data_IF_381140128532
#
_entry.id   IF_381140128532
#
_cell.length_a   1.000
_cell.length_b   1.000
_cell.length_c   1.000
_cell.angle_alpha   90.00
_cell.angle_beta   90.00
_cell.angle_gamma   90.00
#
_symmetry.space_group_name_H-M   'P 1'
#
loop_
_entity.id
_entity.type
_entity.pdbx_description
1 polymer ?
#
# COMPACT_ATOMS: atom_id res chain seq x y z
N UNK A 1 -0.34 19.27 -37.83
CA UNK A 1 0.65 19.88 -38.64
C UNK A 1 1.17 21.32 -37.78
N UNK A 2 1.44 20.96 -36.72
CA UNK A 2 3.09 21.61 -36.12
C UNK A 2 4.00 20.93 -35.29
N UNK A 3 5.38 21.00 -35.58
CA UNK A 3 6.24 19.93 -35.19
C UNK A 3 6.42 21.27 -33.66
N UNK A 4 6.72 20.54 -32.78
CA UNK A 4 7.17 21.00 -31.42
C UNK A 4 8.85 19.92 -31.57
N UNK A 5 9.55 20.28 -31.85
CA UNK A 5 10.72 19.72 -31.70
C UNK A 5 11.57 19.97 -30.40
N UNK A 6 12.12 19.10 -29.41
CA UNK A 6 12.83 19.11 -28.37
C UNK A 6 13.40 18.47 -28.50
N UNK A 7 14.92 19.17 -28.94
CA UNK A 7 16.48 18.22 -29.12
C UNK A 7 17.19 18.85 -27.66
N UNK A 8 17.23 17.52 -27.10
CA UNK A 8 17.88 17.83 -25.64
C UNK A 8 19.78 17.30 -26.20
N UNK A 9 20.69 18.57 -25.70
CA UNK A 9 21.63 17.91 -26.13
C UNK A 9 22.26 17.64 -24.83
N UNK A 10 23.06 16.51 -24.96
CA UNK A 10 24.00 15.66 -23.86
C UNK A 10 25.24 16.63 -24.35
N UNK A 11 25.79 16.67 -23.49
CA UNK A 11 27.85 16.71 -23.27
C UNK A 11 28.17 15.78 -23.01
N UNK A 12 29.00 15.23 -23.68
CA UNK A 12 30.03 13.94 -23.15
C UNK A 12 30.83 14.91 -22.39
N UNK A 13 30.85 14.03 -21.18
CA UNK A 13 32.05 14.36 -20.18
C UNK A 13 33.44 13.61 -20.83
N UNK A 14 34.66 14.56 -21.39
CA UNK A 14 35.45 14.34 -21.80
C UNK A 14 37.05 13.44 -20.88
N UNK A 15 37.60 12.92 -21.16
CA UNK A 15 38.46 12.00 -20.88
C UNK A 15 38.87 10.72 -19.84
N UNK A 16 39.49 9.72 -20.49
CA UNK A 16 40.39 9.42 -21.45
C UNK A 16 40.17 7.68 -22.08
N UNK A 17 40.03 7.54 -23.29
CA UNK A 17 41.86 7.28 -23.92
C UNK A 17 42.14 5.75 -23.49
N UNK A 18 42.46 4.63 -23.93
CA UNK A 18 42.57 3.96 -24.95
C UNK A 18 42.79 2.49 -24.93
N UNK A 19 42.29 1.68 -25.98
CA UNK A 19 42.94 0.41 -26.79
C UNK A 19 42.49 -0.35 -27.20
N UNK A 20 42.47 -0.77 -28.64
CA UNK A 20 42.49 -1.70 -29.30
C UNK A 20 40.97 -2.65 -29.86
N UNK A 21 40.47 -2.05 -31.09
CA UNK A 21 40.56 -2.90 -32.64
C UNK A 21 40.35 -4.38 -32.93
N UNK A 22 39.41 -4.48 -33.69
CA UNK A 22 39.10 -5.17 -34.13
C UNK A 22 37.37 -4.79 -34.92
N UNK A 23 37.22 -4.64 -36.13
CA UNK A 23 36.04 -5.01 -37.88
C UNK A 23 36.06 -6.34 -37.92
N UNK A 24 34.81 -6.50 -38.11
CA UNK A 24 33.75 -7.43 -39.04
C UNK A 24 32.99 -7.35 -39.18
N UNK A 25 32.54 -8.19 -39.87
CA UNK A 25 31.27 -6.79 -40.65
C UNK A 25 29.62 -7.65 -40.37
N UNK A 26 28.75 -6.95 -40.80
CA UNK A 26 27.40 -7.08 -40.95
C UNK A 26 27.00 -8.11 -41.00
N UNK A 27 25.77 -8.95 -40.33
CA UNK A 27 24.46 -9.91 -41.02
C UNK A 27 23.43 -8.84 -40.60
N UNK A 28 22.23 -8.68 -41.53
CA UNK A 28 20.74 -7.83 -41.61
C UNK A 28 20.09 -8.89 -40.81
N UNK A 29 19.87 -8.71 -39.42
CA UNK A 29 18.26 -8.89 -38.98
C UNK A 29 17.09 -8.67 -39.45
N UNK A 30 16.28 -9.26 -39.60
CA UNK A 30 14.91 -8.99 -40.10
C UNK A 30 14.51 -8.04 -38.81
N UNK A 31 13.55 -7.04 -38.63
CA UNK A 31 12.47 -6.36 -38.41
C UNK A 31 11.71 -6.69 -38.44
N UNK A 32 10.97 -7.69 -37.56
CA UNK A 32 9.60 -8.14 -37.47
C UNK A 32 8.52 -6.57 -36.40
N UNK A 33 7.82 -5.65 -37.58
CA UNK A 33 6.88 -4.93 -36.66
C UNK A 33 5.79 -5.63 -35.86
N UNK A 34 6.48 -5.20 -35.08
CA UNK A 34 5.40 -5.19 -34.01
C UNK A 34 4.24 -4.17 -33.90
N UNK A 35 3.13 -3.96 -34.34
CA UNK A 35 2.07 -2.73 -34.36
C UNK A 35 1.45 -3.12 -32.91
N UNK A 36 1.74 -2.47 -32.01
CA UNK A 36 1.37 -2.16 -30.66
C UNK A 36 -0.02 -1.29 -30.98
N UNK A 37 -1.25 -1.32 -31.08
CA UNK A 37 -2.15 -0.11 -31.10
C UNK A 37 -1.95 0.07 -29.28
N UNK A 38 -2.26 1.54 -28.90
CA UNK A 38 -2.73 1.97 -27.80
C UNK A 38 -3.98 2.04 -27.49
N UNK A 39 -3.85 1.71 -26.47
CA UNK A 39 -5.12 2.03 -25.78
C UNK A 39 -4.65 2.92 -24.57
N UNK A 40 -5.86 3.09 -23.87
CA UNK A 40 -6.30 4.87 -23.36
C UNK A 40 -5.49 5.22 -22.48
N UNK A 41 -5.25 6.50 -22.45
CA UNK A 41 -4.16 6.87 -21.09
C UNK A 41 -4.11 6.66 -19.82
N UNK A 42 -3.01 6.34 -19.48
CA UNK A 42 -2.88 5.57 -17.66
C UNK A 42 -2.44 6.39 -17.11
N UNK A 43 -3.35 6.67 -16.30
CA UNK A 43 -2.84 7.58 -15.11
C UNK A 43 -2.18 7.20 -14.19
N UNK A 44 -0.66 7.89 -13.82
CA UNK A 44 -0.01 7.41 -12.78
C UNK A 44 -0.42 7.98 -11.35
N UNK A 45 -0.38 7.44 -9.78
CA UNK A 45 -0.87 7.70 -8.41
C UNK A 45 0.42 7.29 -7.95
N UNK A 46 0.53 8.31 -6.78
CA UNK A 46 1.59 8.62 -5.93
C UNK A 46 0.48 8.39 -4.64
N UNK A 47 1.15 7.64 -3.56
CA UNK A 47 0.79 7.54 -1.88
C UNK A 47 0.64 9.46 -1.28
N UNK A 48 0.91 10.16 -2.10
CA UNK A 48 -0.13 11.88 -2.19
C UNK A 48 -1.20 11.67 -2.80
N UNK A 49 -1.50 10.70 -3.83
CA UNK A 49 -2.62 11.13 -4.52
C UNK A 49 -3.90 10.20 -4.05
N UNK A 50 -3.10 9.27 -3.73
CA UNK A 50 -4.21 8.12 -2.65
C UNK A 50 -4.50 9.21 -1.30
N UNK A 51 -3.72 9.75 -0.71
CA UNK A 51 -4.09 10.41 0.57
C UNK A 51 -4.81 11.48 0.02
N UNK A 52 -5.01 12.34 -0.91
CA UNK A 52 -6.29 13.02 -1.22
C UNK A 52 -7.44 12.64 -1.93
N UNK A 53 -7.21 11.14 -2.45
CA UNK A 53 -8.75 10.77 -2.67
C UNK A 53 -9.46 10.30 -1.16
N UNK A 54 -8.64 9.52 -0.52
CA UNK A 54 -8.93 9.65 0.96
C UNK A 54 -9.83 10.63 1.73
N UNK A 55 -9.11 11.85 1.42
CA UNK A 55 -9.64 13.05 2.62
C UNK A 55 -11.05 13.74 1.21
N UNK A 56 -11.01 12.89 -0.01
CA UNK A 56 -12.37 13.12 -0.99
C UNK A 56 -13.43 12.75 -0.59
N UNK A 57 -13.38 11.56 0.39
CA UNK A 57 -14.17 11.03 0.94
C UNK A 57 -14.94 11.89 1.60
N UNK A 58 -14.78 12.40 2.77
CA UNK A 58 -15.38 13.42 3.46
C UNK A 58 -16.17 14.97 2.99
N UNK A 59 -15.93 14.97 1.73
CA UNK A 59 -16.51 16.05 0.90
C UNK A 59 -18.14 15.55 0.74
N UNK A 60 -18.86 16.63 1.36
CA UNK A 60 -20.45 16.48 1.24
C UNK A 60 -20.61 16.21 0.13
N UNK A 61 -21.63 15.49 -0.58
CA UNK A 61 -22.11 15.12 -1.44
C UNK A 61 -22.24 15.77 -2.76
N UNK A 62 -22.66 17.20 -2.36
CA UNK A 62 -23.04 18.31 -2.76
C UNK A 62 -22.09 18.86 -3.56
N UNK A 63 -20.82 18.60 -3.09
CA UNK A 63 -19.65 19.18 -3.10
C UNK A 63 -18.09 18.24 -4.59
N UNK A 64 -19.27 17.09 -3.89
CA UNK A 64 -18.37 16.08 -4.73
C UNK A 64 -18.43 15.88 -6.11
N UNK A 65 -20.17 16.47 -6.51
CA UNK A 65 -20.29 16.52 -8.15
C UNK A 65 -19.32 17.71 -8.36
N UNK A 66 -19.51 18.87 -7.83
CA UNK A 66 -18.72 20.23 -8.47
C UNK A 66 -16.90 19.98 -8.49
N UNK A 67 -16.87 19.03 -7.67
CA UNK A 67 -15.21 18.80 -7.53
C UNK A 67 -14.76 17.89 -8.33
N UNK A 68 -15.04 16.37 -8.90
CA UNK A 68 -15.07 15.50 -10.17
C UNK A 68 -14.99 16.55 -10.73
N UNK A 69 -15.65 17.61 -11.50
CA UNK A 69 -15.44 18.63 -12.40
C UNK A 69 -13.74 18.79 -12.04
N UNK A 70 -13.73 19.83 -11.15
CA UNK A 70 -12.91 20.66 -10.94
C UNK A 70 -11.31 20.03 -10.81
N UNK A 71 -11.32 18.53 -10.19
CA UNK A 71 -10.16 17.54 -10.32
C UNK A 71 -9.74 16.86 -11.58
N UNK A 72 -10.66 17.19 -12.46
CA UNK A 72 -10.82 16.76 -13.89
C UNK A 72 -10.18 18.07 -14.40
N UNK A 73 -10.87 19.11 -14.15
CA UNK A 73 -10.30 20.09 -15.36
C UNK A 73 -8.86 21.00 -14.86
N UNK A 74 -8.56 20.49 -13.55
CA UNK A 74 -7.02 21.39 -13.07
C UNK A 74 -6.29 20.13 -14.17
N UNK A 75 -6.46 19.32 -14.43
CA UNK A 75 -5.82 17.86 -15.52
C UNK A 75 -6.08 18.46 -16.96
N UNK A 76 -7.15 19.21 -17.60
CA UNK A 76 -7.20 19.36 -18.82
C UNK A 76 -7.35 20.70 -19.02
N UNK A 77 -6.50 21.50 -19.66
CA UNK A 77 -6.53 22.76 -20.55
C UNK A 77 -6.25 21.98 -22.02
N UNK A 78 -7.04 21.35 -22.62
CA UNK A 78 -7.06 21.53 -24.11
C UNK A 78 -8.21 20.32 -24.67
N UNK A 79 -9.92 20.95 -24.80
CA UNK A 79 -10.70 20.21 -25.59
C UNK A 79 -11.76 20.37 -25.38
N UNK A 80 -11.67 22.19 -25.17
CA UNK A 80 -13.32 22.46 -25.21
C UNK A 80 -14.06 23.02 -26.57
N UNK A 81 -14.38 21.96 -27.41
CA UNK A 81 -14.70 22.29 -28.62
C UNK A 81 -14.75 21.42 -29.61
N UNK A 82 -15.36 19.62 -28.82
CA UNK A 82 -15.92 18.66 -30.11
C UNK A 82 -16.68 18.44 -29.50
N UNK A 83 -18.18 18.17 -29.52
CA UNK A 83 -19.22 17.25 -28.61
C UNK A 83 -20.35 18.46 -29.20
N UNK A 84 -21.04 19.26 -30.17
CA UNK A 84 -22.33 19.27 -30.28
C UNK A 84 -22.43 19.14 -31.45
N UNK A 85 -22.99 18.39 -32.46
CA UNK A 85 -23.40 17.91 -33.64
C UNK A 85 -23.52 16.01 -33.56
N UNK A 86 -24.72 15.70 -32.68
CA UNK A 86 -25.09 14.42 -32.90
C UNK A 86 -25.92 13.96 -31.53
N UNK A 87 -27.44 15.07 -31.81
CA UNK A 87 -27.97 14.93 -31.00
C UNK A 87 -30.08 15.28 -32.10
N UNK A 88 -30.06 14.07 -33.05
CA UNK A 88 -31.21 14.36 -33.80
C UNK A 88 -31.71 13.22 -33.96
N UNK A 89 -32.73 12.79 -33.38
CA UNK A 89 -33.91 11.44 -34.29
C UNK A 89 -33.25 9.81 -33.83
N UNK A 90 -33.81 9.64 -32.23
CA UNK A 90 -34.81 8.32 -32.52
C UNK A 90 -35.77 8.25 -31.58
N UNK A 91 -36.87 7.83 -32.08
CA UNK A 91 -38.10 7.82 -31.43
C UNK A 91 -38.09 6.43 -30.63
N UNK A 92 -37.97 6.54 -28.93
CA UNK A 92 -37.93 5.71 -27.87
C UNK A 92 -39.41 4.72 -28.25
N UNK A 93 -38.90 3.48 -28.12
CA UNK A 93 -40.41 2.55 -28.01
C UNK A 93 -40.66 2.14 -26.51
N UNK A 94 -42.06 2.42 -26.45
CA UNK A 94 -42.49 2.03 -25.42
C UNK A 94 -41.96 0.86 -24.28
N UNK A 95 -41.41 0.12 -25.14
CA UNK A 95 -41.03 -1.01 -23.98
C UNK A 95 -38.94 -1.13 -23.21
N UNK A 96 -38.70 0.03 -24.50
CA UNK A 96 -37.68 0.66 -23.98
C UNK A 96 -37.35 2.04 -23.10
N UNK A 97 -38.70 2.21 -22.71
CA UNK A 97 -38.78 2.93 -21.50
C UNK A 97 -39.33 2.65 -20.17
N UNK A 98 -39.75 1.04 -20.39
CA UNK A 98 -39.94 0.62 -19.25
C UNK A 98 -39.17 -0.58 -19.07
N UNK A 99 -38.26 -1.10 -19.74
CA UNK A 99 -36.98 -1.52 -19.72
C UNK A 99 -36.07 -0.32 -18.88
N UNK A 100 -35.95 0.83 -19.30
CA UNK A 100 -35.01 1.74 -18.52
C UNK A 100 -35.97 2.20 -17.30
N UNK A 101 -37.36 1.93 -16.83
CA UNK A 101 -37.78 2.05 -15.58
C UNK A 101 -38.09 0.99 -14.81
N UNK A 102 -37.49 -0.09 -15.23
CA UNK A 102 -37.08 -1.49 -14.68
C UNK A 102 -35.64 -1.32 -14.06
N UNK A 103 -34.89 -0.94 -14.67
CA UNK A 103 -33.26 -0.79 -14.33
C UNK A 103 -33.64 0.24 -13.48
N UNK A 104 -33.62 1.52 -13.60
CA UNK A 104 -33.76 2.80 -12.33
C UNK A 104 -34.32 2.26 -11.10
N UNK A 105 -35.73 1.40 -11.12
CA UNK A 105 -36.29 0.99 -10.30
C UNK A 105 -35.47 -0.32 -9.00
N UNK A 106 -34.49 -0.80 -10.09
CA UNK A 106 -33.25 -2.21 -9.49
C UNK A 106 -32.03 -1.16 -9.17
N UNK A 107 -31.84 0.01 -9.54
CA UNK A 107 -30.57 0.91 -8.71
C UNK A 107 -31.25 1.62 -7.76
N UNK A 108 -32.53 1.29 -7.22
CA UNK A 108 -33.00 2.29 -6.15
C UNK A 108 -32.76 1.54 -4.76
N UNK A 109 -31.64 0.50 -4.78
CA UNK A 109 -31.18 0.69 -3.22
C UNK A 109 -31.32 1.62 -2.21
N UNK A 110 -31.29 2.14 -0.85
CA UNK A 110 -31.31 3.33 -0.14
C UNK A 110 -29.84 3.31 -0.13
N UNK A 111 -28.93 4.68 -0.80
CA UNK A 111 -27.93 4.75 -0.24
C UNK A 111 -27.74 5.26 0.78
N UNK A 112 -27.06 4.13 1.43
CA UNK A 112 -26.91 4.23 3.24
C UNK A 112 -25.99 5.48 3.00
N UNK A 113 -26.53 6.94 3.56
CA UNK A 113 -25.63 8.42 3.09
C UNK A 113 -24.86 8.34 4.07
N UNK A 114 -24.45 6.98 5.17
CA UNK A 114 -23.04 7.12 5.45
C UNK A 114 -21.75 7.16 5.33
N UNK A 115 -20.57 7.34 5.68
CA UNK A 115 -19.38 8.22 5.07
C UNK A 115 -18.89 6.29 5.23
N UNK A 116 -18.05 5.86 4.32
CA UNK A 116 -17.36 4.58 4.41
C UNK A 116 -16.37 4.31 5.41
N UNK A 117 -16.11 2.70 5.99
CA UNK A 117 -14.79 2.44 6.80
C UNK A 117 -13.82 2.50 5.69
N UNK A 118 -13.02 2.57 6.01
CA UNK A 118 -11.47 2.59 5.71
C UNK A 118 -10.44 2.47 6.08
N UNK A 119 -10.26 1.13 5.67
CA UNK A 119 -9.09 -0.02 6.09
C UNK A 119 -8.17 -0.04 4.98
N UNK A 120 -6.90 -0.42 5.63
CA UNK A 120 -5.67 0.20 4.74
C UNK A 120 -4.60 -1.13 5.32
N UNK A 121 -3.87 -2.17 4.68
CA UNK A 121 -3.51 -2.89 4.79
C UNK A 121 -2.13 -2.55 4.16
N UNK A 122 -1.20 -2.46 5.02
CA UNK A 122 0.20 -1.68 5.30
C UNK A 122 0.88 -3.13 5.16
N UNK A 123 1.81 -3.68 3.69
CA UNK A 123 2.65 -4.43 4.03
C UNK A 123 4.33 -4.28 4.31
N UNK A 124 5.31 -5.04 4.71
CA UNK A 124 6.74 -4.47 4.98
C UNK A 124 6.86 -5.34 4.33
N UNK A 125 8.06 -4.31 3.16
CA UNK A 125 9.34 -5.16 2.21
C UNK A 125 8.74 -6.37 1.03
N UNK A 126 7.48 -6.21 1.14
CA UNK A 126 6.62 -7.06 -0.14
C UNK A 126 7.47 -6.33 -1.60
N UNK A 127 8.12 -7.73 -2.52
CA UNK A 127 8.66 -6.90 -3.57
C UNK A 127 7.11 -7.58 -4.88
N UNK A 128 7.53 -6.84 -5.81
CA UNK A 128 6.85 -7.08 -6.75
C UNK A 128 5.85 -8.04 -7.29
N UNK A 129 6.58 -9.39 -7.75
CA UNK A 129 6.55 -10.32 -7.81
C UNK A 129 6.35 -11.34 -7.07
N UNK A 130 5.73 -10.60 -5.88
CA UNK A 130 5.55 -12.08 -4.48
C UNK A 130 3.76 -12.30 -4.38
N UNK A 131 3.34 -11.47 -5.13
CA UNK A 131 1.69 -11.96 -4.95
C UNK A 131 1.73 -12.92 -6.83
N UNK A 132 0.36 -13.78 -6.14
CA UNK A 132 0.63 -14.40 -7.51
C UNK A 132 -0.32 -14.09 -8.73
N UNK A 133 -1.24 -13.18 -8.92
CA UNK A 133 -1.82 -12.44 -9.49
C UNK A 133 -1.07 -11.36 -10.72
N UNK A 134 0.45 -11.28 -9.87
CA UNK A 134 1.56 -10.50 -11.12
C UNK A 134 2.39 -11.46 -11.97
N UNK A 135 1.82 -12.93 -11.52
CA UNK A 135 2.38 -13.84 -12.89
C UNK A 135 3.53 -14.90 -12.33
N UNK A 136 3.93 -14.77 -10.92
CA UNK A 136 4.58 -15.69 -9.80
C UNK A 136 3.62 -16.75 -9.48
N UNK A 137 4.15 -18.28 -9.92
CA UNK A 137 3.46 -19.23 -9.54
C UNK A 137 4.29 -19.81 -7.81
N UNK A 138 4.78 -19.13 -7.95
CA UNK A 138 6.19 -19.84 -6.17
C UNK A 138 5.29 -19.70 -5.11
N UNK A 139 4.30 -18.37 -4.87
CA UNK A 139 3.90 -18.07 -3.66
C UNK A 139 2.71 -18.06 -4.12
N UNK A 140 1.52 -18.50 -3.62
CA UNK A 140 0.15 -18.45 -3.86
C UNK A 140 -0.47 -17.47 -2.74
N UNK A 141 -1.04 -16.78 -3.80
CA UNK A 141 -2.03 -15.74 -2.43
C UNK A 141 -3.50 -15.39 -2.98
N UNK A 142 -4.22 -16.86 -2.33
CA UNK A 142 -5.51 -16.48 -2.85
C UNK A 142 -6.45 -15.37 -2.60
N UNK A 143 -6.42 -14.80 -1.47
CA UNK A 143 -7.29 -14.00 -0.65
C UNK A 143 -6.34 -12.80 -1.15
N UNK A 144 -5.25 -12.00 -1.50
CA UNK A 144 -4.96 -11.01 -2.00
C UNK A 144 -5.63 -11.41 -3.69
N UNK A 145 -5.04 -12.02 -4.04
CA UNK A 145 -5.98 -11.89 -5.74
C UNK A 145 -7.38 -12.16 -5.60
N UNK A 146 -8.47 -12.57 -5.07
CA UNK A 146 -9.69 -12.49 -4.70
C UNK A 146 -9.78 -11.06 -4.60
N UNK A 147 -9.14 -10.16 -3.09
CA UNK A 147 -8.94 -8.85 -3.46
C UNK A 147 -8.81 -8.05 -4.90
N UNK A 148 -7.74 -8.47 -5.11
CA UNK A 148 -7.18 -7.50 -6.73
C UNK A 148 -8.37 -7.76 -7.68
N UNK A 149 -8.80 -9.29 -8.20
CA UNK A 149 -9.82 -9.69 -8.99
C UNK A 149 -11.32 -9.04 -9.01
N UNK A 150 -11.22 -8.89 -7.58
CA UNK A 150 -12.53 -8.46 -6.97
C UNK A 150 -12.85 -6.25 -6.94
N UNK A 151 -11.78 -5.94 -7.53
CA UNK A 151 -11.45 -4.69 -7.22
C UNK A 151 -10.83 -4.22 -8.64
N UNK A 152 -10.00 -3.04 -8.06
CA UNK A 152 -9.08 -2.38 -9.13
C UNK A 152 -7.84 -2.31 -8.63
N UNK A 153 -6.72 -3.19 -9.67
CA UNK A 153 -5.33 -3.30 -9.58
C UNK A 153 -4.80 -2.11 -9.95
N UNK A 154 -3.62 -1.34 -9.37
CA UNK A 154 -2.88 -0.28 -9.39
C UNK A 154 -1.58 -0.86 -10.04
N UNK A 155 -1.20 -0.84 -11.52
CA UNK A 155 -0.09 -1.44 -12.49
C UNK A 155 0.81 0.10 -12.18
N UNK A 156 0.57 1.11 -11.45
CA UNK A 156 1.77 2.37 -11.45
C UNK A 156 1.12 3.05 -10.08
N UNK A 157 1.06 2.83 -8.91
CA UNK A 157 1.45 3.48 -7.96
C UNK A 157 2.81 3.36 -6.75
N UNK A 158 2.98 4.33 -6.61
CA UNK A 158 4.76 4.37 -6.03
C UNK A 158 4.63 4.80 -4.73
N UNK A 159 5.11 4.44 -3.94
CA UNK A 159 5.54 4.73 -2.30
C UNK A 159 7.18 5.15 -2.63
N UNK A 160 7.44 5.78 -1.52
CA UNK A 160 8.92 6.56 -1.03
C UNK A 160 9.52 4.72 -1.36
N UNK A 161 11.27 4.89 -1.21
CA UNK A 161 11.55 3.51 -1.25
C UNK A 161 12.47 2.85 0.42
N UNK A 162 11.33 3.43 1.47
CA UNK A 162 11.87 3.00 2.80
C UNK A 162 10.81 3.32 3.57
N UNK A 163 10.49 2.44 4.65
CA UNK A 163 10.02 2.44 5.72
C UNK A 163 9.69 3.74 6.30
N UNK A 164 10.12 4.02 6.98
CA UNK A 164 9.98 5.56 7.45
C UNK A 164 9.50 7.11 6.46
N UNK A 165 9.98 7.19 5.86
CA UNK A 165 9.61 7.82 4.54
C UNK A 165 8.16 7.77 4.15
N UNK A 166 8.09 6.47 3.72
CA UNK A 166 6.56 5.86 2.98
C UNK A 166 5.28 5.78 4.22
N UNK A 167 5.60 5.97 5.28
CA UNK A 167 5.01 6.04 6.41
C UNK A 167 4.16 7.54 6.63
N UNK A 168 5.59 8.45 6.34
CA UNK A 168 5.57 9.59 6.69
C UNK A 168 4.64 9.83 5.85
N UNK A 169 4.68 9.73 4.31
CA UNK A 169 3.67 10.01 3.40
C UNK A 169 2.70 9.84 3.36
N UNK A 170 2.54 8.55 3.74
CA UNK A 170 0.90 7.80 3.68
C UNK A 170 0.36 8.87 4.90
N UNK A 171 0.71 9.37 6.42
CA UNK A 171 0.13 9.62 7.33
C UNK A 171 -0.01 11.68 6.82
N UNK A 172 0.92 11.95 6.22
CA UNK A 172 0.61 13.21 6.11
C UNK A 172 0.31 13.74 4.69
N UNK A 173 0.43 13.07 3.85
CA UNK A 173 0.43 13.18 2.18
C UNK A 173 1.32 14.05 1.40
N UNK A 174 2.26 13.99 2.47
CA UNK A 174 3.66 15.12 1.67
C UNK A 174 4.69 14.49 1.25
N UNK A 175 5.59 14.63 0.82
CA UNK A 175 6.71 14.22 0.39
C UNK A 175 7.56 14.33 1.55
N UNK A 176 8.70 13.34 1.76
CA UNK A 176 9.95 13.45 2.67
C UNK A 176 10.85 14.58 3.15
N UNK A 177 10.94 15.36 1.78
CA UNK A 177 11.51 16.21 2.07
C UNK A 177 10.93 17.42 2.41
N UNK A 178 9.54 17.36 3.03
CA UNK A 178 8.49 18.25 3.27
C UNK A 178 8.93 17.85 5.23
N UNK A 179 8.70 16.82 5.40
CA UNK A 179 8.79 16.18 6.93
C UNK A 179 9.79 16.34 7.78
N UNK A 180 11.10 16.17 6.68
CA UNK A 180 12.95 15.74 7.66
C UNK A 180 12.77 14.35 7.10
N UNK A 181 12.07 13.46 6.46
CA UNK A 181 11.96 12.09 6.54
C UNK A 181 12.92 11.10 5.47
N UNK A 182 13.73 12.56 4.36
CA UNK A 182 14.48 12.00 3.43
C UNK A 182 15.56 11.34 3.26
N UNK A 183 16.45 10.88 4.30
CA UNK A 183 17.59 10.10 4.64
C UNK A 183 17.87 9.15 5.07
N UNK A 184 17.17 8.44 5.85
CA UNK A 184 17.27 7.28 6.29
C UNK A 184 15.81 6.69 6.96
N UNK A 185 15.85 5.29 7.72
CA UNK A 185 14.78 5.16 8.71
C UNK A 185 15.30 5.62 10.06
N UNK A 186 14.10 5.56 10.79
CA UNK A 186 14.74 6.32 12.20
C UNK A 186 14.58 4.75 13.04
N UNK A 187 16.05 4.81 13.65
CA UNK A 187 16.26 3.85 14.84
C UNK A 187 15.76 3.71 16.18
N UNK A 188 16.02 2.81 16.90
CA UNK A 188 15.39 3.49 18.18
C UNK A 188 16.11 4.12 18.97
N UNK A 189 16.96 4.46 19.21
CA UNK A 189 17.92 5.54 19.74
C UNK A 189 17.86 6.80 19.60
N UNK A 190 17.29 6.88 18.30
CA UNK A 190 17.12 8.26 17.45
C UNK A 190 16.49 9.47 18.31
N UNK A 191 16.57 10.53 19.10
CA UNK A 191 16.28 11.20 19.84
C UNK A 191 15.57 12.08 18.72
N UNK A 192 14.65 11.81 17.32
CA UNK A 192 13.50 12.57 16.27
C UNK A 192 12.63 11.33 16.06
N UNK A 193 11.52 12.32 15.15
CA UNK A 193 10.57 11.37 14.63
C UNK A 193 9.92 12.60 13.82
N UNK A 194 8.82 11.90 13.13
CA UNK A 194 7.58 12.51 12.18
C UNK A 194 7.54 14.38 13.23
N UNK A 195 7.21 15.29 12.90
CA UNK A 195 7.12 16.45 13.21
C UNK A 195 5.98 16.80 13.92
N UNK A 196 6.35 17.27 15.63
CA UNK A 196 4.60 17.83 15.67
C UNK A 196 3.56 18.68 15.06
N UNK A 197 4.17 19.34 14.30
CA UNK A 197 3.57 19.75 13.61
C UNK A 197 2.57 19.64 12.16
N UNK A 198 2.97 18.41 12.19
CA UNK A 198 2.60 17.54 11.24
C UNK A 198 1.19 17.32 11.62
N UNK A 199 -0.03 17.65 10.69
CA UNK A 199 -1.28 16.89 11.28
C UNK A 199 -1.87 15.66 10.47
N UNK A 200 -1.79 14.81 11.12
CA UNK A 200 -2.04 13.08 10.37
C UNK A 200 -3.67 12.82 9.66
N UNK A 201 -3.38 11.97 9.03
CA UNK A 201 -4.85 11.64 8.40
C UNK A 201 -5.35 10.93 9.51
N UNK A 202 -5.13 10.21 10.84
CA UNK A 202 -6.01 9.61 11.63
C UNK A 202 -6.35 10.94 12.68
N UNK A 203 -5.67 11.83 12.92
CA UNK A 203 -6.80 13.49 13.21
C UNK A 203 -7.32 13.94 12.66
N UNK A 204 -7.09 14.16 11.28
CA UNK A 204 -8.66 14.24 10.40
C UNK A 204 -9.77 13.88 10.40
N UNK A 205 -9.30 12.37 10.07
CA UNK A 205 -10.44 11.08 10.21
C UNK A 205 -11.23 11.23 11.88
N UNK A 206 -10.54 11.40 12.82
CA UNK A 206 -10.85 11.34 14.18
C UNK A 206 -11.84 12.36 14.21
N UNK A 207 -11.08 13.65 13.75
CA UNK A 207 -11.76 14.95 13.84
C UNK A 207 -13.64 15.12 12.76
N UNK A 208 -13.45 14.07 11.78
CA UNK A 208 -14.49 14.06 10.60
C UNK A 208 -15.38 12.62 11.63
N UNK A 209 -15.23 12.18 12.74
CA UNK A 209 -15.88 11.05 13.50
C UNK A 209 -15.87 9.95 13.02
N UNK A 210 -15.07 9.43 12.36
CA UNK A 210 -13.99 8.52 12.40
C UNK A 210 -13.96 7.85 13.93
N UNK A 211 -13.66 6.21 14.07
CA UNK A 211 -12.81 5.58 15.00
C UNK A 211 -11.83 4.84 14.38
N UNK A 212 -10.54 5.51 14.87
CA UNK A 212 -9.18 5.68 14.30
C UNK A 212 -8.19 4.34 15.00
N UNK A 213 -7.82 3.25 14.28
CA UNK A 213 -7.05 2.44 14.94
C UNK A 213 -5.70 2.17 14.00
N UNK A 214 -5.02 1.99 14.70
CA UNK A 214 -2.93 1.28 14.39
C UNK A 214 -2.87 -0.15 14.74
N UNK A 215 -2.82 -0.84 14.24
CA UNK A 215 -2.29 -2.09 14.34
C UNK A 215 -1.20 -2.77 13.83
N UNK A 216 -0.16 -2.76 14.53
CA UNK A 216 1.25 -2.87 13.90
C UNK A 216 2.36 -1.93 13.82
N UNK A 217 2.84 -1.74 13.03
CA UNK A 217 4.27 -1.17 13.14
C UNK A 217 3.94 0.75 12.80
N UNK A 218 4.64 1.56 13.75
CA UNK A 218 4.36 2.60 13.67
C UNK A 218 5.54 3.50 13.14
N UNK A 219 6.89 2.80 13.41
CA UNK A 219 8.34 3.81 12.90
C UNK A 219 7.89 4.89 12.14
N UNK A 220 7.27 5.97 13.26
CA UNK A 220 7.64 7.90 12.91
C UNK A 220 8.30 8.16 14.13
N UNK A 221 8.91 7.78 14.94
CA UNK A 221 9.49 7.94 16.60
C UNK A 221 8.73 8.05 17.50
N UNK A 222 9.44 7.78 18.72
CA UNK A 222 8.40 7.18 19.40
C UNK A 222 9.97 7.68 21.20
N UNK A 223 10.81 8.46 20.55
CA UNK A 223 11.22 8.85 21.67
C UNK A 223 11.26 9.64 22.95
N UNK A 224 9.62 10.48 22.98
CA UNK A 224 8.82 11.33 23.59
C UNK A 224 7.59 10.62 23.21
N UNK A 225 6.57 10.70 24.31
CA UNK A 225 5.07 10.13 24.43
C UNK A 225 4.36 10.79 23.07
N UNK A 226 4.42 12.19 22.84
CA UNK A 226 4.04 12.77 21.99
C UNK A 226 4.23 12.77 20.68
N UNK A 227 5.09 11.53 20.00
CA UNK A 227 5.56 10.69 19.01
C UNK A 227 4.71 9.99 18.79
N UNK A 228 4.46 8.77 19.83
CA UNK A 228 3.81 7.77 19.71
C UNK A 228 2.14 7.84 19.09
N UNK A 229 1.60 6.64 18.54
CA UNK A 229 0.83 6.97 17.49
C UNK A 229 -0.95 7.35 18.74
N UNK A 230 -0.97 6.85 19.40
CA UNK A 230 -2.42 7.22 20.47
C UNK A 230 -1.85 8.77 20.91
N UNK A 231 -1.01 9.11 20.63
CA UNK A 231 -0.95 10.84 20.68
C UNK A 231 -0.97 11.62 19.35
N UNK A 232 -1.21 10.77 18.08
CA UNK A 232 -0.88 11.50 17.06
C UNK A 232 -1.87 10.68 15.92
N UNK A 233 -2.96 10.97 16.53
CA UNK A 233 -4.49 10.94 16.23
C UNK A 233 -5.49 9.27 16.50
N UNK A 234 -4.60 7.93 16.86
CA UNK A 234 -4.66 7.02 16.90
C UNK A 234 -5.82 6.89 17.89
N UNK A 235 -6.99 6.57 17.73
CA UNK A 235 -8.05 6.39 19.28
C UNK A 235 -7.20 5.03 20.37
N UNK A 236 -7.13 4.03 18.96
CA UNK A 236 -6.43 2.64 19.41
C UNK A 236 -4.81 2.18 18.66
N UNK A 237 -4.26 1.99 19.40
CA UNK A 237 -3.03 1.29 18.86
C UNK A 237 -2.86 -0.07 19.80
N UNK A 238 -1.98 -1.27 18.80
CA UNK A 238 -1.74 -2.47 19.02
C UNK A 238 -0.47 -2.62 18.15
N UNK A 239 0.95 -3.12 18.63
CA UNK A 239 1.83 -3.24 18.20
C UNK A 239 2.84 -2.96 18.78
N UNK A 240 3.98 -1.86 17.95
CA UNK A 240 5.33 -1.79 18.11
C UNK A 240 5.69 -0.53 17.33
N UNK A 241 6.64 0.29 18.21
CA UNK A 241 7.01 1.52 17.59
C UNK A 241 8.44 1.61 16.98
N UNK A 242 9.19 0.64 17.03
CA UNK A 242 10.43 0.40 15.90
C UNK A 242 10.50 0.48 14.77
N UNK A 243 11.49 -0.01 14.07
CA UNK A 243 11.49 -0.28 12.16
C UNK A 243 11.19 -2.42 12.46
N UNK A 244 11.37 -2.90 13.30
CA UNK A 244 11.00 -4.55 12.82
C UNK A 244 11.44 -5.05 14.81
N UNK A 245 10.92 -5.91 14.78
CA UNK A 245 10.91 -6.86 16.16
C UNK A 245 11.00 -8.44 15.95
N UNK A 246 11.00 -9.43 16.26
CA UNK A 246 11.36 -10.82 16.75
C UNK A 246 9.91 -10.76 16.17
N UNK A 247 9.56 -12.39 15.45
CA UNK A 247 8.21 -12.44 15.05
C UNK A 247 7.40 -13.03 16.08
N UNK A 248 7.98 -13.55 17.36
CA UNK A 248 7.16 -14.53 18.03
C UNK A 248 7.97 -14.00 19.77
N UNK A 249 8.59 -13.17 20.01
CA UNK A 249 8.88 -12.89 21.32
C UNK A 249 8.81 -11.49 21.07
N UNK A 250 8.39 -10.44 20.26
CA UNK A 250 8.29 -9.55 20.06
C UNK A 250 9.48 -8.34 20.57
N UNK A 251 10.45 -9.27 21.01
CA UNK A 251 11.56 -7.97 21.15
C UNK A 251 12.22 -7.49 19.98
N UNK A 252 13.39 -6.62 20.26
CA UNK A 252 14.40 -5.62 19.80
C UNK A 252 15.54 -6.00 19.91
N UNK A 253 16.89 -6.42 19.23
CA UNK A 253 18.11 -6.18 19.75
C UNK A 253 19.04 -5.83 18.52
N UNK A 254 19.56 -5.11 18.44
CA UNK A 254 20.22 -4.26 17.77
C UNK A 254 22.10 -4.73 17.57
N UNK A 255 22.56 -5.64 17.35
CA UNK A 255 23.37 -6.28 17.50
C UNK A 255 25.11 -5.44 17.39
N UNK A 256 24.81 -4.37 16.48
CA UNK A 256 25.79 -3.12 16.07
C UNK A 256 25.83 -2.06 17.03
N UNK A 257 24.94 -2.64 18.11
CA UNK A 257 24.73 -1.33 19.00
C UNK A 257 24.72 -2.11 20.59
N UNK A 258 25.84 -1.48 21.74
CA UNK A 258 25.56 -2.08 23.00
C UNK A 258 24.57 -1.66 23.36
N UNK A 259 23.41 -2.59 23.08
CA UNK A 259 21.58 -2.09 23.75
C UNK A 259 21.34 -3.86 24.06
N UNK A 260 20.88 -3.58 25.15
CA UNK A 260 20.37 -5.34 25.52
C UNK A 260 18.69 -5.60 24.73
N UNK A 261 18.73 -6.75 24.65
CA UNK A 261 17.77 -7.01 23.90
C UNK A 261 16.19 -6.45 24.76
N UNK A 262 15.18 -5.63 24.01
CA UNK A 262 14.20 -4.98 25.18
C UNK A 262 12.80 -5.35 24.39
N UNK A 263 11.50 -5.83 24.87
CA UNK A 263 10.41 -5.53 24.15
C UNK A 263 10.00 -4.43 23.77
N UNK A 264 9.88 -4.43 22.91
CA UNK A 264 8.43 -2.81 21.86
C UNK A 264 7.78 -3.55 21.36
N UNK A 265 6.70 -4.37 22.16
CA UNK A 265 4.86 -4.91 22.15
C UNK A 265 4.48 -4.34 22.87
N UNK A 266 3.01 -3.60 22.52
CA UNK A 266 2.51 -2.48 23.36
C UNK A 266 0.99 -2.91 23.10
N UNK A 267 0.38 -2.14 23.81
CA UNK A 267 -1.14 -2.02 23.67
C UNK A 267 -1.49 -0.60 24.58
N UNK A 268 -2.06 0.57 23.29
CA UNK A 268 -1.72 1.91 23.41
C UNK A 268 -0.39 2.24 23.97
N UNK A 269 -0.55 2.56 25.27
CA UNK A 269 1.05 3.09 26.00
C UNK A 269 1.56 1.50 26.77
N UNK A 270 1.20 0.94 26.88
CA UNK A 270 1.66 -0.13 27.86
C UNK A 270 1.85 -1.00 27.23
N UNK A 271 3.51 -1.65 27.69
CA UNK A 271 3.93 -2.37 27.38
C UNK A 271 3.18 -4.07 27.35
N UNK A 272 2.82 -4.81 26.43
CA UNK A 272 2.44 -5.79 26.23
C UNK A 272 3.18 -7.08 26.19
N UNK A 273 2.82 -7.99 27.17
CA UNK A 273 3.73 -9.20 27.05
C UNK A 273 3.95 -10.25 26.93
N UNK A 274 1.87 -10.52 27.23
CA UNK A 274 1.32 -11.42 27.04
C UNK A 274 1.03 -12.18 25.68
N UNK A 275 1.89 -11.47 24.36
CA UNK A 275 1.62 -12.23 23.11
C UNK A 275 3.34 -13.15 22.47
N UNK A 276 3.79 -13.19 23.96
CA UNK A 276 5.15 -13.99 23.99
C UNK A 276 5.22 -15.48 23.03
N UNK A 277 5.78 -15.98 22.49
CA UNK A 277 5.85 -16.75 21.58
C UNK A 277 4.74 -16.86 20.38
N UNK A 278 3.85 -15.84 20.58
CA UNK A 278 2.62 -15.94 19.35
C UNK A 278 3.07 -15.03 18.46
N UNK A 279 3.06 -15.95 16.98
CA UNK A 279 3.02 -15.08 15.53
C UNK A 279 2.64 -13.88 15.56
N UNK A 280 3.62 -12.70 15.35
CA UNK A 280 3.22 -11.10 15.20
C UNK A 280 2.15 -11.39 13.81
N UNK A 281 2.04 -11.83 12.97
CA UNK A 281 1.19 -11.96 12.01
C UNK A 281 -0.20 -12.11 12.65
N UNK A 282 -0.42 -13.45 13.17
CA UNK A 282 -1.49 -13.63 13.89
C UNK A 282 -2.16 -12.80 14.82
N UNK A 283 -1.18 -12.56 15.49
CA UNK A 283 -1.18 -11.42 16.91
C UNK A 283 -2.25 -10.48 16.04
N UNK A 284 -1.55 -9.73 14.96
CA UNK A 284 -2.42 -8.42 13.88
C UNK A 284 -3.72 -8.84 14.09
N UNK A 285 -3.64 -9.94 13.28
CA UNK A 285 -4.63 -10.32 12.80
C UNK A 285 -6.32 -10.62 13.83
N UNK A 286 -5.32 -10.86 14.54
CA UNK A 286 -6.63 -11.28 15.97
C UNK A 286 -7.26 -10.41 16.09
N UNK A 287 -6.25 -8.95 17.10
CA UNK A 287 -6.59 -7.60 16.92
C UNK A 287 -7.33 -6.80 15.97
N UNK A 288 -7.11 -7.21 14.69
CA UNK A 288 -7.86 -6.37 13.54
C UNK A 288 -9.48 -7.09 13.61
N UNK A 289 -9.56 -8.22 14.12
CA UNK A 289 -10.55 -9.10 13.95
C UNK A 289 -11.47 -8.71 15.06
N UNK A 290 -10.95 -8.67 16.19
CA UNK A 290 -11.44 -8.08 17.51
C UNK A 290 -11.67 -6.51 17.52
N UNK A 291 -11.37 -5.62 16.70
CA UNK A 291 -11.65 -4.38 16.47
C UNK A 291 -12.98 -4.10 15.76
N UNK A 292 -13.04 -4.88 14.48
CA UNK A 292 -14.06 -4.99 13.48
C UNK A 292 -15.38 -5.40 14.08
N UNK A 293 -15.33 -6.55 14.99
CA UNK A 293 -16.24 -7.30 15.53
C UNK A 293 -17.22 -6.58 16.67
N UNK A 294 -15.97 -5.71 17.71
CA UNK A 294 -16.60 -4.69 18.44
C UNK A 294 -16.57 -2.96 18.04
N UNK A 295 -16.35 -2.76 16.47
CA UNK A 295 -16.55 -1.91 16.67
C UNK A 295 -18.27 -1.85 16.18
N UNK A 296 -18.70 -0.26 16.36
CA UNK A 296 -20.33 0.36 16.52
C UNK A 296 -20.41 0.60 15.09
N UNK A 297 -20.57 0.06 14.14
CA UNK A 297 -20.72 0.70 12.99
C UNK A 297 -22.14 1.79 12.78
N UNK A 298 -22.93 1.61 13.89
CA UNK A 298 -24.10 2.16 13.34
C UNK A 298 -23.48 4.25 14.23
N UNK A 299 -22.21 3.76 14.89
CA UNK A 299 -22.35 5.36 15.97
C UNK A 299 -21.49 5.91 14.86
N UNK A 300 -20.28 5.10 14.47
CA UNK A 300 -18.94 5.93 13.70
C UNK A 300 -18.59 5.21 12.36
N UNK A 301 -18.26 5.45 11.58
CA UNK A 301 -17.40 5.07 10.66
C UNK A 301 -15.75 4.10 10.96
N UNK A 302 -15.43 2.99 10.72
CA UNK A 302 -13.79 2.35 11.02
C UNK A 302 -13.12 3.45 10.29
N UNK A 303 -11.60 3.78 10.73
CA UNK A 303 -10.61 3.77 10.02
C UNK A 303 -9.79 2.71 10.84
N UNK A 304 -9.04 1.99 9.97
CA UNK A 304 -8.16 0.88 10.54
C UNK A 304 -7.45 0.38 9.49
N UNK A 305 -5.57 1.34 9.78
CA UNK A 305 -4.48 0.80 9.17
C UNK A 305 -3.80 -0.12 9.78
N UNK A 306 -3.95 -1.11 9.33
CA UNK A 306 -2.82 -2.64 9.79
C UNK A 306 -1.71 -3.22 8.77
N UNK A 307 -1.16 -2.13 10.13
CA UNK A 307 0.60 -1.92 9.76
C UNK A 307 1.47 -3.19 9.71
N UNK A 308 1.08 -4.48 9.14
CA UNK A 308 2.23 -5.46 9.42
C UNK A 308 3.54 -5.12 9.41
N UNK A 309 3.94 -6.28 9.91
CA UNK A 309 5.52 -6.75 9.98
C UNK A 309 5.63 -7.25 9.07
N UNK A 310 4.92 -8.51 8.66
CA UNK A 310 5.27 -9.06 7.64
C UNK A 310 5.25 -8.56 5.99
N UNK A 311 6.20 -8.69 5.14
CA UNK A 311 7.14 -9.72 5.38
C UNK A 311 8.50 -9.04 5.76
N UNK A 312 9.08 -8.02 6.31
CA UNK A 312 10.27 -7.76 6.57
C UNK A 312 10.90 -8.36 7.36
N UNK A 313 12.16 -8.75 7.71
CA UNK A 313 12.75 -9.35 8.52
C UNK A 313 12.78 -8.93 9.90
N UNK A 314 12.91 -10.40 10.92
CA UNK A 314 12.39 -10.12 12.39
C UNK A 314 13.17 -9.79 12.91
N UNK A 315 15.05 -9.91 13.12
CA UNK A 315 15.99 -9.89 13.62
C UNK A 315 17.36 -10.23 13.39
N UNK A 316 18.66 -9.80 13.31
CA UNK A 316 19.67 -10.41 12.59
C UNK A 316 19.90 -11.25 13.08
N UNK A 317 20.01 -12.36 13.89
CA UNK A 317 19.87 -13.79 13.95
C UNK A 317 19.46 -15.22 13.18
N UNK A 318 18.17 -15.11 13.44
CA UNK A 318 17.16 -15.77 12.42
C UNK A 318 15.60 -14.44 11.58
N UNK A 319 16.44 -13.74 10.74
CA UNK A 319 15.69 -12.60 10.22
C UNK A 319 14.45 -13.09 9.10
N UNK A 320 14.27 -14.34 8.87
CA UNK A 320 12.73 -14.37 8.39
C UNK A 320 11.85 -15.88 9.15
N UNK A 321 10.97 -15.29 9.25
CA UNK A 321 10.26 -16.23 10.87
C UNK A 321 9.00 -16.36 10.41
N UNK A 322 8.75 -17.74 10.04
CA UNK A 322 7.20 -17.96 9.66
C UNK A 322 7.01 -19.57 10.88
N UNK A 323 5.85 -19.50 11.06
CA UNK A 323 5.45 -21.26 11.72
C UNK A 323 5.76 -22.01 10.70
N UNK A 324 6.38 -23.32 11.14
CA UNK A 324 6.96 -24.40 10.18
C UNK A 324 5.85 -25.09 9.52
N UNK A 325 4.59 -25.19 9.70
CA UNK A 325 3.46 -25.78 9.12
C UNK A 325 3.51 -24.79 7.62
N UNK A 326 3.41 -23.83 8.04
CA UNK A 326 3.18 -23.05 6.99
C UNK A 326 4.53 -23.09 6.10
N UNK A 327 5.51 -23.06 6.07
CA UNK A 327 6.90 -22.78 5.41
C UNK A 327 6.91 -24.25 5.13
N UNK A 328 6.24 -25.83 5.32
CA UNK A 328 6.39 -26.57 4.82
C UNK A 328 4.95 -26.94 3.67
N UNK A 329 4.37 -25.61 3.22
CA UNK A 329 3.31 -25.79 2.13
C UNK A 329 4.33 -25.42 0.66
N UNK A 330 5.70 -25.35 0.84
CA UNK A 330 6.40 -24.79 0.07
C UNK A 330 7.55 -25.49 0.00
N UNK A 331 7.51 -26.20 -0.08
CA UNK A 331 8.54 -27.57 0.02
C UNK A 331 9.02 -27.58 -1.54
N UNK A 332 8.52 -27.44 -2.57
CA UNK A 332 8.84 -27.04 -3.39
C UNK A 332 10.01 -25.96 -4.35
N UNK A 333 9.80 -24.66 -3.35
CA UNK A 333 10.80 -24.06 -3.07
C UNK A 333 12.06 -24.59 -2.54
N UNK A 334 13.26 -24.80 -3.47
CA UNK A 334 14.75 -25.04 -3.18
C UNK A 334 15.39 -24.02 -2.00
N UNK A 335 15.37 -22.72 -2.65
CA UNK A 335 15.85 -21.96 -1.40
C UNK A 335 15.11 -21.82 -0.13
N UNK A 336 16.01 -21.90 0.66
CA UNK A 336 15.20 -22.36 2.58
C UNK A 336 14.94 -20.62 2.87
N UNK A 337 15.78 -19.54 2.20
CA UNK A 337 15.28 -18.17 2.84
C UNK A 337 13.95 -18.17 2.50
N UNK A 338 13.81 -18.18 0.56
CA UNK A 338 12.99 -17.83 -0.23
C UNK A 338 11.42 -18.71 0.02
N UNK A 339 11.59 -19.86 0.52
CA UNK A 339 10.97 -21.13 1.32
C UNK A 339 10.00 -20.82 2.76
N UNK A 340 10.91 -19.58 3.19
CA UNK A 340 10.51 -19.48 5.10
C UNK A 340 9.82 -17.93 4.59
N UNK A 341 9.77 -17.33 3.69
CA UNK A 341 9.47 -15.99 2.99
C UNK A 341 8.42 -16.23 2.37
N UNK A 342 7.76 -17.20 1.74
CA UNK A 342 6.74 -17.62 0.75
C UNK A 342 5.83 -18.47 2.35
N UNK A 343 6.32 -18.94 3.32
CA UNK A 343 5.07 -19.25 4.56
C UNK A 343 5.35 -17.72 5.31
N UNK A 344 5.93 -16.63 5.32
CA UNK A 344 5.76 -15.29 5.84
C UNK A 344 4.44 -14.71 4.71
N UNK A 345 4.34 -14.77 3.80
CA UNK A 345 3.73 -14.40 2.51
C UNK A 345 2.09 -14.88 2.45
N UNK A 346 2.01 -16.42 2.94
CA UNK A 346 1.36 -17.03 3.09
C UNK A 346 0.05 -16.87 4.28
N UNK A 347 0.63 -16.61 5.22
CA UNK A 347 0.12 -16.20 6.45
C UNK A 347 -0.09 -14.70 6.39
N UNK A 348 0.10 -13.74 5.85
CA UNK A 348 -0.11 -12.34 5.61
C UNK A 348 -1.52 -12.59 4.66
N UNK A 349 -1.43 -13.32 3.39
CA UNK A 349 -2.26 -13.51 2.63
C UNK A 349 -3.65 -14.32 3.41
N UNK A 350 -3.27 -15.03 4.57
CA UNK A 350 -4.56 -15.71 5.33
C UNK A 350 -5.19 -14.29 5.92
N UNK A 351 -4.46 -13.50 6.79
CA UNK A 351 -4.37 -12.47 7.22
C UNK A 351 -5.82 -11.42 6.73
N UNK A 352 -5.11 -11.61 5.07
CA UNK A 352 -6.04 -10.61 4.48
C UNK A 352 -7.61 -10.96 4.41
N UNK A 353 -7.19 -12.41 4.11
CA UNK A 353 -8.60 -12.98 3.75
C UNK A 353 -9.93 -12.57 5.30
N UNK A 354 -8.94 -13.34 6.40
CA UNK A 354 -9.75 -12.91 7.54
C UNK A 354 -10.40 -11.89 8.25
N UNK A 355 -9.84 -10.62 7.36
CA UNK A 355 -9.74 -8.85 7.75
C UNK A 355 -11.28 -8.78 7.06
N UNK A 356 -11.16 -9.08 5.51
CA UNK A 356 -12.22 -9.49 4.29
C UNK A 356 -13.28 -10.04 5.06
N UNK A 357 -13.11 -11.29 5.54
CA UNK A 357 -14.37 -12.32 6.33
C UNK A 357 -14.91 -11.77 7.09
N UNK A 358 -13.83 -10.61 8.36
CA UNK A 358 -14.68 -10.29 9.46
C UNK A 358 -15.63 -9.07 8.91
N UNK A 359 -14.72 -8.06 8.51
CA UNK A 359 -15.63 -6.85 7.41
C UNK A 359 -17.14 -7.53 6.91
N UNK A 360 -17.11 -9.04 6.35
CA UNK A 360 -17.96 -9.32 5.43
C UNK A 360 -18.84 -9.98 6.52
N UNK A 361 -19.03 -10.84 7.73
CA UNK A 361 -19.65 -11.24 8.76
C UNK A 361 -20.53 -10.46 8.95
N UNK A 362 -19.53 -9.29 9.71
CA UNK A 362 -20.25 -7.78 10.73
C UNK A 362 -21.17 -7.00 9.67
N UNK A 363 -21.36 -6.87 8.45
CA UNK A 363 -21.89 -6.80 7.65
C UNK A 363 -21.37 -5.35 6.86
N UNK A 364 -19.96 -4.95 7.28
CA UNK A 364 -18.98 -3.45 7.25
C UNK A 364 -18.97 -3.47 5.77
N UNK A 365 -18.47 -5.24 4.73
CA UNK A 365 -17.69 -4.94 3.59
C UNK A 365 -17.80 -3.89 2.62
N UNK A 366 -19.23 -3.82 2.13
CA UNK A 366 -20.54 -3.34 1.65
C UNK A 366 -19.91 -2.04 1.75
N UNK A 367 -19.67 -1.09 2.98
CA UNK A 367 -19.75 0.34 2.95
C UNK A 367 -18.40 0.40 3.24
N UNK A 368 -17.59 -0.48 2.78
CA UNK A 368 -16.23 -0.18 3.22
C UNK A 368 -14.70 0.04 2.48
N UNK A 369 -14.06 0.86 1.62
CA UNK A 369 -12.70 1.12 0.88
C UNK A 369 -11.45 0.31 1.88
N UNK A 370 -11.07 -0.63 1.14
CA UNK A 370 -9.73 -1.54 1.81
C UNK A 370 -9.04 -1.34 0.37
N UNK A 371 -8.16 -1.40 1.28
CA UNK A 371 -6.67 -0.82 0.65
C UNK A 371 -5.66 -1.67 0.59
N UNK A 372 -5.04 -2.15 -0.03
CA UNK A 372 -3.72 -3.42 0.07
C UNK A 372 -2.46 -2.62 -0.74
N UNK A 373 -1.69 -2.64 0.05
CA UNK A 373 0.25 -2.09 -0.60
C UNK A 373 1.05 -1.87 0.23
N UNK A 374 2.07 -2.63 0.11
CA UNK A 374 3.74 -2.64 0.60
C UNK A 374 3.87 -0.82 0.62
N UNK A 375 4.71 -0.79 1.71
CA UNK A 375 5.28 0.69 1.71
C UNK A 375 6.84 0.99 1.39
N UNK A 376 7.56 -0.54 0.51
CA UNK A 376 8.40 -0.03 -0.20
C UNK A 376 8.67 -1.38 -0.81
N UNK A 377 9.63 -1.70 -1.82
CA UNK A 377 9.93 -2.80 -2.72
C UNK A 377 10.52 -3.57 -1.58
N UNK A 378 11.15 -4.73 -2.25
CA UNK A 378 12.17 -5.76 -1.39
C UNK A 378 13.49 -5.46 -1.17
N UNK A 379 13.59 -5.62 0.29
CA UNK A 379 15.51 -5.90 -0.26
C UNK A 379 15.90 -6.96 0.00
N UNK A 380 15.98 -7.03 -1.60
CA UNK A 380 17.05 -8.65 -1.93
C UNK A 380 18.52 -8.56 -1.89
N UNK A 381 19.00 -7.34 -1.28
CA UNK A 381 20.41 -7.27 -0.60
C UNK A 381 20.78 -6.38 0.54
N UNK A 382 21.74 -6.88 1.33
CA UNK A 382 22.44 -5.93 2.11
C UNK A 382 21.78 -6.27 3.59
N UNK A 383 21.63 -5.42 4.35
CA UNK A 383 21.34 -5.31 5.59
C UNK A 383 20.01 -5.21 6.05
N UNK A 384 19.20 -6.53 6.41
CA UNK A 384 17.79 -6.77 6.44
C UNK A 384 17.48 -7.11 5.63
N UNK A 385 18.27 -7.89 4.88
CA UNK A 385 17.69 -8.53 2.83
C UNK A 385 16.71 -9.64 3.62
N UNK A 386 15.19 -9.48 2.86
CA UNK A 386 14.70 -10.51 2.60
C UNK A 386 15.06 -11.45 1.65
N UNK A 387 13.99 -12.51 1.15
CA UNK A 387 14.23 -13.43 0.22
C UNK A 387 12.59 -12.84 -0.80
N UNK A 388 12.19 -11.75 -0.78
CA UNK A 388 11.51 -10.71 -1.57
C UNK A 388 11.75 -11.09 -3.00
N UNK A 389 10.93 -10.62 -4.06
CA UNK A 389 11.08 -10.44 -5.50
C UNK A 389 10.89 -9.25 -5.98
N UNK A 390 11.29 -8.54 -6.59
CA UNK A 390 11.22 -7.14 -7.39
C UNK A 390 10.86 -7.20 -8.71
N UNK A 391 10.87 -8.59 -9.36
CA UNK A 391 10.33 -8.93 -11.16
C UNK A 391 9.35 -8.68 -11.45
N UNK A 392 9.22 -7.71 -12.54
CA UNK A 392 10.54 -7.68 -13.90
C UNK A 392 11.14 -6.03 -13.42
N UNK A 393 11.22 -5.25 -12.75
CA UNK A 393 11.28 -4.55 -12.18
C UNK A 393 12.77 -3.86 -11.83
N UNK A 394 13.77 -3.22 -11.61
CA UNK A 394 15.19 -3.09 -11.27
C UNK A 394 15.29 -2.73 -10.09
N UNK A 395 16.39 -2.94 -9.19
CA UNK A 395 16.68 -2.60 -7.90
C UNK A 395 15.71 -3.10 -6.64
N UNK A 396 16.14 -2.75 -5.47
CA UNK A 396 15.52 -3.27 -4.15
C UNK A 396 15.46 -1.95 -2.91
N UNK A 397 14.71 -2.25 -2.22
CA UNK A 397 14.09 -1.01 -1.06
C UNK A 397 14.96 -0.09 -0.84
N UNK A 398 15.92 0.23 -1.48
CA UNK A 398 17.64 1.45 -0.98
C UNK A 398 17.39 2.27 -2.53
N UNK A 399 16.83 1.97 -3.82
CA UNK A 399 17.21 2.31 -4.93
C UNK A 399 15.93 3.36 -5.50
N UNK A 400 16.34 4.22 -6.04
CA UNK A 400 15.40 4.91 -6.45
C UNK A 400 15.28 4.66 -8.26
N UNK A 401 14.58 2.91 -7.79
CA UNK A 401 14.26 2.63 -9.35
C UNK A 401 12.76 1.99 -9.00
N UNK A 402 12.39 2.14 -9.89
CA UNK A 402 10.83 1.72 -9.95
C UNK A 402 10.12 0.84 -9.22
N UNK A 403 9.79 0.87 -8.23
CA UNK A 403 8.54 -0.18 -7.01
C UNK A 403 7.79 0.35 -7.15
N UNK A 404 6.37 -0.66 -7.95
CA UNK A 404 5.27 -0.56 -8.18
C UNK A 404 4.69 -1.21 -6.85
N UNK A 405 3.51 -0.73 -6.76
CA UNK A 405 2.86 -1.42 -5.63
C UNK A 405 1.16 -0.93 -4.97
N UNK A 406 0.42 -1.61 -4.96
CA UNK A 406 -1.17 -1.91 -5.08
C UNK A 406 -1.88 -1.04 -4.39
N UNK A 407 -3.06 -0.91 -5.07
CA UNK A 407 -4.19 -0.32 -4.04
C UNK A 407 -5.91 -1.24 -4.08
N UNK A 408 -6.42 -1.39 -3.39
CA UNK A 408 -7.95 -1.90 -3.95
C UNK A 408 -9.19 -0.55 -3.64
N UNK A 409 -10.27 -0.89 -3.85
CA UNK A 409 -11.18 -0.70 -3.52
C UNK A 409 -12.42 -1.65 -3.31
N UNK A 410 -13.04 -2.12 -2.76
CA UNK A 410 -14.60 -2.68 -3.05
C UNK A 410 -15.51 -1.30 -3.24
N UNK A 411 -15.87 -0.98 -4.23
CA UNK A 411 -16.83 -0.87 -4.94
C UNK A 411 -18.30 -1.83 -5.12
N UNK A 412 -18.70 -1.94 -4.16
CA UNK A 412 -20.07 -3.21 -4.24
C UNK A 412 -21.27 -2.31 -5.09
N UNK A 413 -21.38 -2.73 -6.61
CA UNK A 413 -22.32 -2.35 -7.06
C UNK A 413 -23.56 -1.77 -6.75
#
# INVERSE_FOLDING_TARGET
LMQIKLEVYFLPSSENAELSTAVGPEKQSKTQKYTMQSHPVDRQFSCIGLYFLLLCLLLPASLKHQHHVAAVTAINTETAGVLQQQQQATQTTPQAQQERQQQQQQQSQPQNNSKPNIIIILIDDMGFNDVSFHGSNQILTPNIDALAYNGIILNRHYVPNLCTPSRATLLTGKYPIHTGMQQSVIINDQPWGLPLQEHLLPEILRDNGYATNLIGKWHLGFWRKELTPTMRGFDHHFGYYSGYIDYYNHTLHMLDRNYSAGLDFRRDLSPWPAADGLYATDVFTQEAERVIYQHDAAAKPLFLLMSHLAVHTGNENNPMQAPDEEVEKFLHITDNKRRTYAGMVSRLDDSVGRVVRALSNKGMLNNSIVLLYSDNGAPTVGIHSNAGSNYPFRGVSTHISNCEILYNTIKSN
#
